data_IF_194075933339
#
_entry.id   IF_194075933339
#
_cell.length_a   1.000
_cell.length_b   1.000
_cell.length_c   1.000
_cell.angle_alpha   90.00
_cell.angle_beta   90.00
_cell.angle_gamma   90.00
#
_symmetry.space_group_name_H-M   'P 1'
#
loop_
_entity.id
_entity.type
_entity.pdbx_description
1 polymer ?
#
# COMPACT_ATOMS: atom_id res chain seq x y z
N UNK A 1 18.57 -6.17 7.45
CA UNK A 1 18.86 -5.15 8.04
C UNK A 1 18.06 -3.75 7.57
N UNK A 2 17.26 -3.22 8.90
CA UNK A 2 16.33 -2.05 8.45
C UNK A 2 17.08 -1.07 7.86
N UNK A 3 16.81 -0.24 6.60
CA UNK A 3 17.68 0.36 5.79
C UNK A 3 17.39 1.97 6.26
N UNK A 4 16.46 1.89 7.11
CA UNK A 4 15.39 3.52 7.15
C UNK A 4 15.79 4.28 8.61
N UNK A 5 15.84 3.23 9.84
CA UNK A 5 15.90 3.13 11.31
C UNK A 5 14.59 3.75 11.57
N UNK A 6 14.19 3.25 10.73
CA UNK A 6 12.41 3.31 11.77
C UNK A 6 11.81 3.20 12.80
N UNK A 7 11.38 3.84 13.47
CA UNK A 7 11.26 4.25 15.14
C UNK A 7 9.75 3.40 15.14
N UNK A 8 9.37 2.74 13.97
CA UNK A 8 7.49 2.19 14.37
C UNK A 8 7.92 0.86 13.70
N UNK A 9 6.67 -0.14 13.85
CA UNK A 9 6.43 -1.20 13.22
C UNK A 9 6.00 -1.33 12.11
N UNK A 10 7.09 -1.90 10.83
CA UNK A 10 6.88 -2.20 9.68
C UNK A 10 6.54 -4.08 9.69
N UNK A 11 5.09 -4.12 9.20
CA UNK A 11 4.62 -5.36 8.75
C UNK A 11 4.51 -5.96 7.52
N UNK A 12 4.20 -7.30 7.22
CA UNK A 12 4.30 -8.02 5.80
C UNK A 12 3.09 -8.39 6.11
N UNK A 13 2.53 -7.56 4.48
CA UNK A 13 1.12 -8.61 4.35
C UNK A 13 1.54 -9.77 3.31
N UNK A 14 2.06 -10.90 3.71
CA UNK A 14 2.10 -11.84 2.41
C UNK A 14 1.33 -12.27 1.24
N UNK A 15 1.03 -12.46 0.72
CA UNK A 15 0.29 -12.83 -0.39
C UNK A 15 -1.64 -11.53 -0.36
N UNK A 16 -0.98 -10.53 -0.02
CA UNK A 16 -1.84 -9.30 -0.02
C UNK A 16 -2.89 -9.38 0.72
N UNK A 17 -2.98 -10.22 1.74
CA UNK A 17 -4.41 -10.82 2.75
C UNK A 17 -5.31 -9.46 3.39
N UNK A 18 -4.27 -8.99 3.90
CA UNK A 18 -5.15 -7.70 4.04
C UNK A 18 -5.21 -6.60 3.24
N UNK A 19 -4.31 -6.34 2.33
CA UNK A 19 -4.72 -5.68 1.26
C UNK A 19 -5.80 -5.85 0.47
N UNK A 20 -6.42 -7.09 0.47
CA UNK A 20 -7.59 -7.13 -0.21
C UNK A 20 -8.88 -7.52 0.33
N UNK A 21 -8.64 -7.74 1.76
CA UNK A 21 -9.97 -7.47 2.60
C UNK A 21 -10.22 -5.36 2.53
N UNK A 22 -9.13 -4.98 2.39
CA UNK A 22 -9.23 -3.10 2.22
C UNK A 22 -9.78 -2.92 0.42
N UNK A 23 -9.97 -4.08 -0.24
CA UNK A 23 -10.15 -3.34 -1.49
C UNK A 23 -8.71 -3.18 -2.48
N UNK A 24 -8.04 -2.76 -1.57
CA UNK A 24 -6.45 -2.48 -2.31
C UNK A 24 -5.17 -2.96 -2.92
N UNK A 25 -5.75 -4.39 -3.75
CA UNK A 25 -5.15 -5.13 -4.56
C UNK A 25 -5.83 -4.68 -6.19
N UNK A 26 -4.54 -4.54 -6.91
CA UNK A 26 -4.65 -4.24 -7.92
C UNK A 26 -3.77 -5.11 -8.97
N UNK A 27 -4.89 -5.79 -9.91
CA UNK A 27 -3.85 -7.24 -10.78
C UNK A 27 -3.31 -6.44 -11.90
N UNK A 28 -2.16 -6.33 -12.42
CA UNK A 28 -1.59 -6.00 -14.11
C UNK A 28 -1.94 -7.10 -14.59
N UNK A 29 -2.42 -6.26 -15.53
CA UNK A 29 -3.09 -6.53 -16.95
C UNK A 29 -1.86 -7.29 -17.29
N UNK A 30 -2.07 -8.93 -18.34
CA UNK A 30 -0.97 -9.61 -18.94
C UNK A 30 -0.93 -8.72 -19.48
N UNK A 31 -1.51 -8.30 -20.48
CA UNK A 31 -0.87 -7.28 -21.64
C UNK A 31 0.16 -6.12 -21.50
N UNK A 32 -0.13 -5.39 -20.52
CA UNK A 32 1.24 -4.76 -19.65
C UNK A 32 2.18 -5.32 -19.53
N UNK A 33 1.71 -6.30 -18.76
CA UNK A 33 3.40 -7.48 -18.12
C UNK A 33 4.99 -6.90 -18.97
N UNK A 34 4.68 -7.40 -20.60
CA UNK A 34 5.82 -7.44 -21.41
C UNK A 34 6.41 -5.93 -20.89
N UNK A 35 5.51 -4.68 -21.02
CA UNK A 35 6.52 -3.42 -20.98
C UNK A 35 6.86 -3.36 -19.50
N UNK A 36 6.51 -3.44 -18.45
CA UNK A 36 7.16 -3.38 -17.25
C UNK A 36 8.23 -4.43 -17.48
N UNK A 37 8.73 -5.62 -17.71
CA UNK A 37 9.74 -6.07 -18.02
C UNK A 37 10.47 -5.49 -18.85
N UNK A 38 10.36 -4.85 -19.62
CA UNK A 38 11.08 -4.21 -21.13
C UNK A 38 11.43 -3.08 -20.02
N UNK A 39 10.73 -2.16 -18.84
CA UNK A 39 11.82 -0.84 -17.97
C UNK A 39 12.20 -1.55 -16.48
N UNK A 40 12.40 -2.82 -17.07
CA UNK A 40 13.30 -3.63 -16.01
C UNK A 40 12.33 -3.99 -14.71
N UNK A 41 11.22 -3.98 -14.37
CA UNK A 41 10.15 -3.97 -13.37
C UNK A 41 9.66 -5.34 -13.01
N UNK A 42 10.64 -5.90 -12.94
CA UNK A 42 10.16 -7.60 -11.93
C UNK A 42 9.07 -7.54 -11.40
N UNK A 43 7.74 -7.55 -11.08
CA UNK A 43 6.78 -8.01 -10.32
C UNK A 43 6.87 -9.37 -9.92
N UNK A 44 7.42 -10.34 -10.54
CA UNK A 44 7.51 -11.46 -9.72
C UNK A 44 8.33 -11.49 -9.02
N UNK A 45 9.20 -11.20 -9.56
CA UNK A 45 10.99 -10.84 -8.46
C UNK A 45 10.76 -10.33 -7.32
N UNK A 46 9.94 -9.37 -7.24
CA UNK A 46 10.11 -8.45 -6.09
C UNK A 46 9.42 -8.79 -5.08
N UNK A 47 8.17 -9.29 -5.18
CA UNK A 47 7.06 -9.84 -4.20
C UNK A 47 7.09 -11.36 -4.03
N UNK A 48 7.94 -12.41 -4.77
CA UNK A 48 8.16 -13.80 -4.54
C UNK A 48 7.39 -14.21 -4.89
N UNK A 49 6.17 -13.66 -5.72
CA UNK A 49 4.97 -14.68 -6.24
C UNK A 49 4.45 -14.04 -7.32
N UNK A 50 3.86 -15.28 -8.40
CA UNK A 50 3.73 -14.97 -9.88
C UNK A 50 2.18 -14.37 -10.12
N UNK A 51 1.99 -13.23 -9.04
CA UNK A 51 0.94 -13.07 -8.78
C UNK A 51 0.66 -11.60 -9.83
N UNK A 52 1.33 -11.11 -10.16
CA UNK A 52 1.10 -9.67 -10.48
C UNK A 52 0.43 -9.10 -9.88
N UNK A 53 0.06 -9.07 -8.72
CA UNK A 53 -0.43 -8.10 -8.08
C UNK A 53 0.61 -7.12 -7.27
N UNK A 54 -0.18 -5.52 -7.06
CA UNK A 54 0.53 -4.81 -6.91
C UNK A 54 -0.85 -3.99 -5.46
N UNK A 55 -0.05 -3.75 -4.59
CA UNK A 55 -1.03 -2.74 -3.46
C UNK A 55 -0.82 -1.53 -3.91
N UNK A 56 -2.28 -1.10 -3.83
CA UNK A 56 -2.39 0.76 -4.29
C UNK A 56 -2.13 1.03 -2.73
N UNK A 57 -1.27 2.39 -2.61
CA UNK A 57 -1.03 2.81 -1.22
C UNK A 57 -2.30 3.20 -0.84
N UNK A 58 -2.37 2.88 0.84
CA UNK A 58 -3.14 3.65 1.20
C UNK A 58 -2.93 4.20 3.09
N UNK A 59 -3.52 5.28 3.19
CA UNK A 59 -2.96 5.84 4.75
C UNK A 59 -4.56 5.68 5.40
N UNK A 60 -4.74 5.38 6.43
CA UNK A 60 -5.62 5.12 7.73
C UNK A 60 -5.17 5.56 9.21
N UNK A 61 -6.32 6.27 9.21
CA UNK A 61 -6.33 6.13 10.27
C UNK A 61 -7.55 5.67 11.52
N UNK A 62 -6.92 4.62 12.05
CA UNK A 62 -8.07 3.63 13.19
C UNK A 62 -8.24 4.32 14.72
N UNK A 63 -8.78 4.46 15.01
CA UNK A 63 -9.39 4.54 16.48
C UNK A 63 -9.42 3.25 17.53
N UNK A 64 -9.43 3.18 18.79
CA UNK A 64 -9.42 1.87 19.70
C UNK A 64 -10.32 1.48 19.59
N UNK A 65 -12.14 1.82 18.84
CA UNK A 65 -13.20 1.06 18.92
C UNK A 65 -13.12 0.24 17.46
N UNK A 66 -11.82 0.37 16.79
CA UNK A 66 -11.42 0.05 15.33
C UNK A 66 -12.62 0.79 14.18
N UNK A 67 -12.93 2.21 14.45
CA UNK A 67 -13.45 2.41 13.68
C UNK A 67 -12.13 3.52 12.72
N UNK A 68 -12.48 3.15 11.47
CA UNK A 68 -11.70 3.81 10.32
C UNK A 68 -12.19 6.15 10.51
N UNK A 69 -11.21 6.39 11.24
CA UNK A 69 -11.82 8.15 11.24
C UNK A 69 -10.81 8.66 10.36
N UNK A 70 -9.86 8.22 9.28
CA UNK A 70 -9.13 9.18 8.13
C UNK A 70 -9.05 7.84 7.14
N UNK A 71 -9.33 8.28 5.63
CA UNK A 71 -8.83 7.34 4.53
C UNK A 71 -9.03 7.62 3.74
N UNK A 72 -6.97 7.86 3.06
CA UNK A 72 -6.91 8.13 1.79
C UNK A 72 -6.64 6.84 0.94
N UNK A 73 -6.99 6.59 -0.50
CA UNK A 73 -6.43 5.92 -1.20
C UNK A 73 -6.69 6.49 -2.45
N UNK A 74 -5.59 6.29 -3.72
CA UNK A 74 -5.67 7.16 -4.78
C UNK A 74 -4.88 5.87 -5.84
N UNK A 75 -5.55 5.82 -6.90
CA UNK A 75 -4.89 5.08 -7.55
C UNK A 75 -3.36 5.88 -8.69
N UNK A 76 -3.64 7.22 -8.38
CA UNK A 76 -2.34 7.77 -8.79
C UNK A 76 -1.47 7.88 -8.02
N UNK A 77 -0.11 6.42 -7.56
CA UNK A 77 0.07 5.98 -6.76
C UNK A 77 1.71 7.28 -5.60
N UNK A 78 1.55 8.47 -6.82
CA UNK A 78 2.47 9.39 -6.50
C UNK A 78 1.65 10.49 -5.46
N UNK A 79 0.58 10.53 -5.27
CA UNK A 79 -0.80 11.56 -4.39
C UNK A 79 -0.54 10.40 -3.20
N UNK A 80 -0.12 11.48 -2.19
CA UNK A 80 0.20 10.85 -1.03
C UNK A 80 -0.46 12.18 0.11
N UNK A 81 -1.50 11.90 0.80
CA UNK A 81 -2.23 12.87 2.14
C UNK A 81 -0.67 13.25 2.77
N UNK A 82 -1.07 14.91 2.87
CA UNK A 82 0.13 15.70 3.86
C UNK A 82 0.12 15.05 5.35
N UNK A 83 1.23 14.70 5.84
CA UNK A 83 1.00 14.67 7.25
C UNK A 83 0.01 15.43 8.14
N UNK A 84 0.11 16.91 7.81
CA UNK A 84 -0.62 17.46 9.02
C UNK A 84 -1.76 17.04 8.55
N UNK A 85 -2.34 16.92 7.28
CA UNK A 85 -3.65 15.95 7.37
C UNK A 85 -4.33 14.80 8.41
N UNK A 86 -3.11 14.23 8.30
CA UNK A 86 -3.27 13.06 9.13
C UNK A 86 -3.21 12.72 10.43
N UNK A 87 -2.03 14.19 10.89
CA UNK A 87 -2.35 14.73 12.01
C UNK A 87 -3.66 15.26 12.69
N UNK A 88 -4.07 16.21 12.25
CA UNK A 88 -5.46 16.28 12.18
C UNK A 88 -6.55 15.49 12.42
N UNK A 89 -6.39 14.27 11.26
CA UNK A 89 -7.79 13.15 12.07
C UNK A 89 -7.39 12.71 13.42
N UNK A 90 -5.99 12.80 14.05
CA UNK A 90 -6.00 11.99 15.39
C UNK A 90 -6.61 13.18 16.21
N UNK A 91 -6.82 14.37 16.23
CA UNK A 91 -7.02 15.37 17.16
C UNK A 91 -8.60 15.13 17.33
N UNK A 92 -9.30 14.79 16.49
CA UNK A 92 -11.07 14.24 16.65
C UNK A 92 -11.36 13.65 16.90
N UNK A 93 -10.88 12.58 18.22
CA UNK A 93 -11.55 11.86 18.66
C UNK A 93 -10.91 11.20 19.89
#
# INVERSE_FOLDING_TARGET
MEKNELQFLVLSDRGNRVARKFGLVFALPQELRPYYEKFGINIPGHNGEYSYEIPIPATYVIDQAQFIRFAFVNTDYTKHPEPTEVLAALQQF
#
